data_IF_723526799504
#
_entry.id   IF_723526799504
#
_cell.length_a   1.000
_cell.length_b   1.000
_cell.length_c   1.000
_cell.angle_alpha   90.00
_cell.angle_beta   90.00
_cell.angle_gamma   90.00
#
_symmetry.space_group_name_H-M   'P 1'
#
loop_
_entity.id
_entity.type
_entity.pdbx_description
1 polymer ?
#
# COMPACT_ATOMS: atom_id res chain seq x y z
N UNK A 1 24.85 3.66 -59.59
CA UNK A 1 24.39 2.56 -59.78
C UNK A 1 24.10 1.82 -58.59
N UNK A 2 22.40 1.43 -58.90
CA UNK A 2 22.42 -0.31 -59.35
C UNK A 2 23.38 -1.00 -58.62
N UNK A 3 23.37 -2.19 -57.79
CA UNK A 3 21.70 -2.27 -57.15
C UNK A 3 22.16 -3.73 -56.24
N UNK A 4 21.63 -4.44 -55.03
CA UNK A 4 20.92 -5.30 -54.19
C UNK A 4 21.51 -6.48 -54.83
N UNK A 5 21.02 -8.13 -53.46
CA UNK A 5 20.44 -8.65 -52.47
C UNK A 5 21.10 -9.72 -52.04
N UNK A 6 20.71 -10.24 -51.09
CA UNK A 6 19.47 -10.23 -50.19
C UNK A 6 19.32 -11.41 -49.52
N UNK A 7 19.71 -11.54 -47.75
CA UNK A 7 19.30 -12.53 -46.90
C UNK A 7 18.78 -12.11 -45.57
N UNK A 8 17.21 -12.40 -44.64
CA UNK A 8 16.54 -13.20 -44.88
C UNK A 8 17.12 -13.77 -43.47
N UNK A 9 16.62 -13.17 -42.21
CA UNK A 9 16.18 -14.69 -40.81
C UNK A 9 14.58 -13.70 -40.98
N UNK A 10 13.87 -15.27 -40.13
CA UNK A 10 12.86 -14.86 -39.96
C UNK A 10 11.77 -15.49 -38.62
N UNK A 11 11.33 -14.88 -38.21
CA UNK A 11 10.07 -15.28 -37.18
C UNK A 11 11.14 -15.10 -35.56
N UNK A 12 10.82 -14.03 -34.61
CA UNK A 12 10.51 -14.78 -33.35
C UNK A 12 9.28 -13.60 -32.77
N UNK A 13 8.10 -14.69 -32.42
CA UNK A 13 6.76 -14.00 -32.25
C UNK A 13 6.60 -13.80 -30.95
N UNK A 14 5.75 -12.61 -30.53
CA UNK A 14 4.76 -12.42 -29.17
C UNK A 14 5.43 -12.67 -27.98
N UNK A 15 5.90 -11.96 -27.29
CA UNK A 15 5.92 -11.61 -25.92
C UNK A 15 5.31 -10.68 -25.01
N UNK A 16 4.20 -10.31 -25.36
CA UNK A 16 2.95 -9.61 -24.49
C UNK A 16 3.02 -10.02 -23.18
N UNK A 17 3.98 -9.62 -22.75
CA UNK A 17 3.77 -9.75 -21.20
C UNK A 17 2.11 -9.04 -20.96
N UNK A 18 1.44 -9.93 -20.25
CA UNK A 18 0.36 -9.35 -19.54
C UNK A 18 0.34 -8.40 -18.04
N UNK A 19 1.03 -7.06 -19.31
CA UNK A 19 0.57 -5.97 -18.09
C UNK A 19 -0.75 -6.06 -17.84
N UNK A 20 -1.71 -6.70 -17.11
CA UNK A 20 -2.98 -6.24 -16.70
C UNK A 20 -3.16 -4.86 -15.66
N UNK A 21 -3.08 -3.81 -16.87
CA UNK A 21 -3.41 -2.82 -16.96
C UNK A 21 -4.68 -2.94 -16.08
N UNK A 22 -5.53 -2.78 -14.49
CA UNK A 22 -6.75 -2.41 -14.56
C UNK A 22 -7.73 -1.50 -15.54
N UNK A 23 -8.56 -1.73 -16.54
CA UNK A 23 -9.28 -1.09 -17.18
C UNK A 23 -9.70 0.20 -16.48
N UNK A 24 -9.79 1.09 -17.24
CA UNK A 24 -9.97 2.93 -16.09
C UNK A 24 -11.70 2.63 -15.87
N UNK A 25 -12.50 1.41 -16.29
CA UNK A 25 -13.49 1.02 -15.94
C UNK A 25 -14.03 -0.65 -16.59
N UNK A 26 -13.50 -0.99 -14.93
CA UNK A 26 -13.76 -2.51 -15.54
C UNK A 26 -14.84 -3.21 -14.09
N UNK A 27 -16.33 -2.91 -14.52
CA UNK A 27 -17.36 -2.83 -13.27
C UNK A 27 -17.39 -4.21 -13.11
N UNK A 28 -16.81 -5.36 -13.45
CA UNK A 28 -17.02 -6.68 -13.65
C UNK A 28 -16.18 -7.02 -12.51
N UNK A 29 -14.59 -6.33 -13.05
CA UNK A 29 -13.50 -6.81 -11.87
C UNK A 29 -13.71 -5.79 -10.39
N UNK A 30 -14.32 -5.07 -10.67
CA UNK A 30 -14.91 -3.93 -9.43
C UNK A 30 -16.17 -4.73 -8.50
N UNK A 31 -16.54 -5.33 -9.14
CA UNK A 31 -17.94 -5.58 -8.72
C UNK A 31 -17.34 -6.92 -7.32
N UNK A 32 -16.29 -7.83 -8.30
CA UNK A 32 -15.81 -9.21 -7.64
C UNK A 32 -14.37 -9.21 -6.81
N UNK A 33 -13.94 -7.85 -6.67
CA UNK A 33 -13.24 -6.98 -5.58
C UNK A 33 -14.18 -6.36 -5.00
N UNK A 34 -14.96 -5.99 -5.18
CA UNK A 34 -16.19 -5.57 -4.08
C UNK A 34 -16.70 -6.41 -2.99
N UNK A 35 -17.46 -7.35 -3.65
CA UNK A 35 -17.62 -8.59 -2.77
C UNK A 35 -16.91 -9.20 -1.80
N UNK A 36 -15.74 -9.84 -2.20
CA UNK A 36 -14.43 -10.23 -2.45
C UNK A 36 -13.75 -9.35 -0.60
N UNK A 37 -13.40 -7.86 -0.85
CA UNK A 37 -13.02 -6.95 -0.19
C UNK A 37 -14.01 -6.38 1.20
N UNK A 38 -15.09 -6.47 0.69
CA UNK A 38 -16.10 -5.61 1.35
C UNK A 38 -16.01 -3.98 0.51
N UNK A 39 -15.17 -3.91 0.00
CA UNK A 39 -15.18 -2.34 -1.15
C UNK A 39 -16.36 -1.98 -1.93
N UNK A 40 -16.46 -0.79 -2.27
CA UNK A 40 -17.30 -0.75 -2.94
C UNK A 40 -16.41 -0.86 -4.49
N UNK A 41 -17.42 -1.05 -5.96
CA UNK A 41 -17.26 -0.92 -6.78
C UNK A 41 -16.00 0.40 -7.09
N UNK A 42 -15.12 0.10 -7.81
CA UNK A 42 -14.39 1.33 -8.58
C UNK A 42 -13.11 1.60 -6.84
N UNK A 43 -13.16 0.96 -6.13
CA UNK A 43 -12.19 1.64 -5.06
C UNK A 43 -11.44 0.67 -5.30
N UNK A 44 -9.91 1.78 -5.25
CA UNK A 44 -8.18 0.69 -5.24
C UNK A 44 -8.71 -0.11 -3.90
N UNK A 45 -8.34 -1.67 -4.68
CA UNK A 45 -8.40 -2.44 -3.87
C UNK A 45 -7.08 -3.08 -3.94
N UNK A 46 -5.46 -2.91 -2.99
CA UNK A 46 -4.53 -3.21 -2.96
C UNK A 46 -4.02 -4.60 -1.30
N UNK A 47 -3.95 -6.02 -2.56
CA UNK A 47 -3.01 -7.13 -2.11
C UNK A 47 -1.44 -6.76 -1.63
N UNK A 48 -1.43 -6.50 -0.03
CA UNK A 48 0.03 -5.91 -0.37
C UNK A 48 0.78 -6.29 1.47
N UNK A 49 2.18 -6.44 0.82
CA UNK A 49 3.07 -7.28 1.82
C UNK A 49 3.54 -6.04 2.69
N UNK A 50 2.73 -5.99 4.00
CA UNK A 50 3.46 -5.42 4.89
C UNK A 50 4.27 -5.60 6.22
N UNK A 51 5.12 -4.47 6.14
CA UNK A 51 6.45 -4.27 7.10
C UNK A 51 6.16 -3.92 8.38
N UNK A 52 6.87 -3.55 9.09
CA UNK A 52 6.74 -3.16 10.69
C UNK A 52 7.50 -2.05 10.90
N UNK A 53 7.39 -0.45 11.13
CA UNK A 53 8.36 0.26 11.85
C UNK A 53 8.37 0.62 13.01
N UNK A 54 8.90 1.52 13.69
CA UNK A 54 9.07 2.66 14.55
C UNK A 54 9.89 3.53 15.09
N UNK A 55 9.60 4.43 15.70
CA UNK A 55 10.52 5.71 16.63
C UNK A 55 11.84 4.79 17.09
N UNK A 56 12.69 5.23 16.83
CA UNK A 56 14.07 5.01 17.36
C UNK A 56 14.42 3.77 16.89
N UNK A 57 13.74 3.35 15.64
CA UNK A 57 15.26 2.32 14.65
C UNK A 57 15.96 3.39 14.40
N UNK A 58 17.41 2.82 13.50
CA UNK A 58 18.17 3.49 13.01
C UNK A 58 17.87 4.25 11.86
N UNK A 59 17.63 5.36 11.25
CA UNK A 59 17.13 5.74 10.37
C UNK A 59 15.97 6.30 10.62
N UNK A 60 14.42 6.30 11.10
CA UNK A 60 13.49 6.68 11.24
C UNK A 60 13.18 7.84 12.27
N UNK A 61 12.80 8.74 11.91
CA UNK A 61 12.50 10.17 12.05
C UNK A 61 10.98 10.27 13.11
N UNK A 62 11.33 11.24 13.77
CA UNK A 62 9.57 12.02 13.97
C UNK A 62 8.45 12.63 13.49
N UNK A 63 8.75 12.57 12.06
CA UNK A 63 7.91 12.90 11.09
C UNK A 63 8.08 12.78 9.87
N UNK A 64 6.77 12.33 9.19
CA UNK A 64 6.50 11.59 8.04
C UNK A 64 6.80 12.55 6.87
N UNK A 65 6.77 12.24 5.75
CA UNK A 65 6.81 12.32 4.44
C UNK A 65 6.49 13.86 3.98
N UNK A 66 4.89 13.93 4.72
CA UNK A 66 4.53 15.19 4.12
C UNK A 66 4.88 16.14 5.60
N UNK A 67 5.70 15.98 6.89
CA UNK A 67 6.01 17.26 7.74
C UNK A 67 5.39 16.49 8.86
N UNK A 68 4.75 15.60 8.94
CA UNK A 68 3.40 15.55 10.13
C UNK A 68 4.09 14.61 11.28
N UNK A 69 3.57 14.71 12.74
CA UNK A 69 3.47 13.91 13.54
C UNK A 69 3.37 12.14 13.02
N UNK A 70 4.04 11.62 13.25
CA UNK A 70 4.12 9.58 12.81
C UNK A 70 3.28 9.39 13.99
N UNK A 71 1.64 9.24 13.56
CA UNK A 71 0.81 8.54 14.92
C UNK A 71 0.64 7.31 15.03
N UNK A 72 1.08 6.74 16.17
CA UNK A 72 1.12 5.05 16.34
C UNK A 72 -0.48 4.05 15.96
N UNK A 73 0.39 3.18 14.73
CA UNK A 73 -1.22 2.37 14.15
C UNK A 73 -1.92 3.31 13.56
N UNK A 74 -1.67 4.65 12.82
CA UNK A 74 -2.66 5.50 11.90
C UNK A 74 -1.37 5.81 10.47
N UNK A 75 -0.11 6.18 10.70
CA UNK A 75 0.97 6.58 10.15
C UNK A 75 0.97 5.09 9.27
N UNK A 76 1.09 5.22 7.63
CA UNK A 76 1.46 4.48 6.42
C UNK A 76 2.09 4.89 5.77
N UNK A 77 3.43 4.18 5.57
CA UNK A 77 4.36 4.27 5.11
C UNK A 77 4.45 3.49 3.47
N UNK A 78 4.22 4.37 2.15
CA UNK A 78 3.66 3.43 1.11
C UNK A 78 4.75 3.70 -0.28
N UNK A 79 4.60 3.07 -1.45
CA UNK A 79 5.15 3.25 -2.79
C UNK A 79 4.12 4.55 -3.27
N UNK A 80 4.67 5.49 -3.38
CA UNK A 80 4.10 6.53 -3.76
C UNK A 80 3.26 6.27 -5.77
N UNK A 81 3.60 5.25 -6.17
CA UNK A 81 3.56 5.03 -7.74
C UNK A 81 2.90 4.53 -7.72
N UNK A 82 1.65 3.53 -6.22
CA UNK A 82 1.09 2.24 -6.32
C UNK A 82 0.00 3.30 -5.42
N UNK A 83 0.32 3.73 -4.39
CA UNK A 83 -0.37 4.05 -3.31
C UNK A 83 -0.77 5.28 -3.06
N UNK A 84 -0.98 6.82 -3.96
CA UNK A 84 -0.86 7.69 -3.69
C UNK A 84 -0.86 8.53 -1.84
N UNK A 85 0.32 8.75 -1.80
CA UNK A 85 0.06 10.28 -0.63
C UNK A 85 -1.00 10.60 -0.54
N UNK A 86 -1.21 11.14 0.61
CA UNK A 86 -2.95 11.48 0.94
C UNK A 86 -4.04 10.82 0.94
N UNK A 87 -3.91 9.41 0.65
CA UNK A 87 -5.09 8.48 -0.03
C UNK A 87 -5.50 8.07 2.04
N UNK A 88 -6.46 8.07 2.23
CA UNK A 88 -7.01 7.09 3.60
C UNK A 88 -6.98 5.24 2.98
N UNK A 89 -6.45 4.95 3.51
CA UNK A 89 -6.46 2.94 3.52
C UNK A 89 -7.66 2.40 4.51
N UNK A 90 -7.83 1.92 3.99
CA UNK A 90 -8.79 0.43 5.70
C UNK A 90 -7.94 -0.89 5.06
N UNK A 91 -7.61 -1.50 6.19
CA UNK A 91 -7.07 -2.55 6.54
C UNK A 91 -7.62 -3.27 7.37
N UNK A 92 -8.80 -4.60 6.64
CA UNK A 92 -9.87 -5.02 7.41
C UNK A 92 -8.97 -5.94 8.44
N UNK A 93 -8.12 -6.33 8.43
CA UNK A 93 -7.05 -7.45 8.84
C UNK A 93 -6.78 -6.11 10.33
N UNK A 94 -7.11 -4.85 10.69
CA UNK A 94 -6.07 -3.96 11.85
C UNK A 94 -7.44 -4.04 12.85
N UNK A 95 -8.43 -4.08 11.88
CA UNK A 95 -10.11 -3.94 12.95
C UNK A 95 -9.70 -4.81 14.23
N UNK A 96 -9.92 -4.34 15.27
CA UNK A 96 -9.96 -4.32 16.54
C UNK A 96 -8.26 -5.06 17.46
N UNK A 97 -7.63 -4.55 16.96
CA UNK A 97 -6.83 -4.55 17.69
C UNK A 97 -5.99 -3.08 18.44
N UNK A 98 -5.71 -3.96 19.78
CA UNK A 98 -5.53 -2.67 20.74
C UNK A 98 -4.47 -1.73 20.39
N UNK A 99 -4.29 -0.52 20.30
CA UNK A 99 -3.84 0.83 20.26
C UNK A 99 -3.29 0.64 21.09
N UNK A 100 -1.74 1.83 21.22
CA UNK A 100 -1.23 2.00 22.38
C UNK A 100 -2.35 3.61 23.43
N UNK A 101 -3.08 3.77 22.88
CA UNK A 101 -3.87 4.26 23.78
C UNK A 101 -5.13 3.60 24.56
N UNK A 102 -5.27 2.11 24.10
CA UNK A 102 -5.86 1.46 24.93
C UNK A 102 -7.01 0.98 24.09
N UNK A 103 -7.25 1.90 22.93
CA UNK A 103 -8.31 1.80 22.18
C UNK A 103 -9.30 0.38 20.74
N UNK A 104 -9.85 0.04 20.59
CA UNK A 104 -9.92 -0.66 19.26
C UNK A 104 -9.20 0.34 18.33
N UNK A 105 -8.67 -0.74 17.33
CA UNK A 105 -8.50 0.29 16.07
C UNK A 105 -9.55 0.07 15.28
N UNK A 106 -9.48 0.71 14.32
CA UNK A 106 -11.23 1.11 13.32
C UNK A 106 -11.40 0.43 12.35
N UNK A 107 -9.58 0.39 11.50
CA UNK A 107 -8.79 0.17 10.40
C UNK A 107 -8.42 0.95 9.51
N UNK A 108 -8.61 2.12 9.71
CA UNK A 108 -8.37 3.30 8.78
C UNK A 108 -6.69 3.61 9.24
N UNK A 109 -6.32 3.67 7.98
CA UNK A 109 -4.24 4.02 7.81
C UNK A 109 -4.44 5.14 7.09
N UNK A 110 -3.72 5.90 6.99
CA UNK A 110 -2.91 7.45 6.13
C UNK A 110 -1.77 7.43 5.84
N UNK A 111 -1.89 7.24 4.14
CA UNK A 111 -0.61 6.87 3.17
C UNK A 111 -0.36 9.06 3.43
N UNK A 112 0.58 8.79 4.94
CA UNK A 112 1.43 9.84 5.25
C UNK A 112 2.70 10.00 4.75
N UNK A 113 3.24 8.73 4.80
CA UNK A 113 4.83 8.55 4.82
C UNK A 113 5.29 7.95 3.77
N UNK A 114 6.66 7.79 3.26
CA UNK A 114 7.11 7.21 2.36
C UNK A 114 8.14 6.91 2.61
N UNK A 115 9.02 5.52 2.39
CA UNK A 115 10.43 4.69 2.82
C UNK A 115 11.36 4.27 1.17
N UNK A 116 12.30 4.80 1.50
CA UNK A 116 13.43 4.47 0.29
C UNK A 116 13.01 2.92 -0.35
N UNK A 117 13.00 2.10 0.70
CA UNK A 117 12.72 0.80 0.68
C UNK A 117 11.08 0.83 0.20
N UNK A 118 10.44 1.14 0.60
CA UNK A 118 8.96 0.61 0.10
C UNK A 118 8.56 0.93 -1.11
N UNK A 119 8.35 -0.03 -1.65
CA UNK A 119 8.79 -0.07 -3.23
C UNK A 119 7.69 -1.15 -3.84
N UNK A 120 6.42 -1.71 -4.79
CA UNK A 120 5.95 -1.86 -5.67
C UNK A 120 4.37 -2.55 -4.38
N UNK A 121 3.95 -3.43 -4.44
CA UNK A 121 2.65 -3.81 -3.35
C UNK A 121 2.85 -3.96 -1.90
N UNK A 122 3.96 -2.61 -1.34
CA UNK A 122 4.41 -3.32 -0.03
C UNK A 122 4.39 -1.94 0.87
N UNK A 123 3.85 -2.05 1.83
CA UNK A 123 3.41 -1.16 2.93
C UNK A 123 4.65 -1.12 4.10
N UNK A 124 4.53 -0.24 4.80
CA UNK A 124 5.03 -0.44 6.30
C UNK A 124 4.00 0.39 7.13
N UNK A 125 3.79 -0.43 8.00
CA UNK A 125 3.25 -0.22 9.37
C UNK A 125 3.24 0.76 10.48
N UNK A 126 3.42 2.19 10.69
CA UNK A 126 3.92 2.54 11.55
C UNK A 126 3.60 2.03 12.96
N UNK A 127 4.38 1.52 14.14
CA UNK A 127 3.83 0.99 15.42
C UNK A 127 3.48 1.65 16.66
N UNK A 128 4.61 2.36 16.77
CA UNK A 128 4.74 4.09 17.61
C UNK A 128 6.08 3.75 18.31
N UNK A 129 6.81 4.08 19.41
CA UNK A 129 7.56 3.95 20.21
C UNK A 129 8.47 2.44 20.29
N UNK A 130 9.98 2.26 20.01
CA UNK A 130 10.19 1.03 20.59
C UNK A 130 10.19 -0.30 20.05
N UNK A 131 10.59 -1.40 19.66
CA UNK A 131 10.21 -2.74 19.32
C UNK A 131 9.23 -3.26 20.19
N UNK A 132 8.99 -2.79 21.48
CA UNK A 132 7.72 -3.56 21.77
C UNK A 132 6.55 -3.48 21.11
N UNK A 133 6.03 -2.28 20.49
CA UNK A 133 5.20 -1.41 19.90
C UNK A 133 4.68 -2.58 19.07
N UNK A 134 5.22 -3.14 18.26
CA UNK A 134 5.18 -3.98 16.90
C UNK A 134 4.44 -5.29 17.46
N UNK A 135 4.58 -5.33 19.05
CA UNK A 135 4.03 -6.94 19.24
C UNK A 135 2.59 -7.32 18.94
N UNK A 136 1.84 -6.40 19.01
CA UNK A 136 -0.11 -5.90 18.46
C UNK A 136 0.47 -6.28 16.68
N UNK A 137 0.95 -6.13 15.99
CA UNK A 137 0.94 -6.02 14.44
C UNK A 137 1.48 -7.60 14.46
N UNK A 138 2.53 -8.57 14.96
CA UNK A 138 3.16 -9.83 15.09
C UNK A 138 1.81 -10.63 15.06
N UNK A 139 0.66 -10.54 15.47
CA UNK A 139 -0.50 -11.70 14.80
C UNK A 139 -1.25 -11.51 13.69
N UNK A 140 -1.10 -10.97 12.92
CA UNK A 140 -1.49 -10.79 11.45
C UNK A 140 -0.38 -11.64 10.64
N UNK A 141 -1.21 -11.98 9.39
CA UNK A 141 -0.47 -12.24 8.38
C UNK A 141 0.16 -11.00 7.39
N UNK A 142 1.09 -10.65 7.86
CA UNK A 142 1.87 -9.51 7.21
C UNK A 142 2.19 -10.03 5.26
N UNK A 143 2.28 -11.02 5.15
CA UNK A 143 2.53 -11.42 4.28
C UNK A 143 0.93 -11.16 2.81
N UNK A 144 0.03 -10.70 3.17
CA UNK A 144 -1.00 -10.59 2.40
C UNK A 144 -2.15 -9.87 3.10
N UNK A 145 -2.09 -8.58 3.09
CA UNK A 145 -3.06 -7.69 3.77
C UNK A 145 -3.99 -7.14 2.92
N UNK A 146 -5.01 -7.25 2.88
CA UNK A 146 -6.28 -6.14 2.21
C UNK A 146 -6.51 -4.92 2.38
N UNK A 147 -5.95 -4.16 1.33
CA UNK A 147 -5.71 -2.61 1.84
C UNK A 147 -6.92 -1.89 1.02
N UNK A 148 -7.61 -1.43 1.58
CA UNK A 148 -9.15 -0.90 0.28
C UNK A 148 -8.49 0.98 0.45
N UNK A 149 -8.43 1.11 -0.66
CA UNK A 149 -8.72 2.53 -1.00
C UNK A 149 -10.14 3.51 -0.18
N UNK A 150 -10.63 4.44 0.80
CA UNK A 150 -11.75 4.87 1.17
C UNK A 150 -11.82 6.23 1.03
N UNK A 151 -10.61 6.68 0.63
CA UNK A 151 -10.61 8.36 0.64
C UNK A 151 -9.34 8.83 0.66
N UNK A 152 -9.31 10.28 1.09
CA UNK A 152 -8.15 10.89 0.71
C UNK A 152 -8.38 12.27 2.37
N UNK A 153 -7.37 12.38 3.09
CA UNK A 153 -7.19 13.48 3.50
C UNK A 153 -6.20 15.01 3.65
N UNK A 154 -6.09 15.94 4.07
CA UNK A 154 -5.90 16.86 4.06
C UNK A 154 -5.33 17.22 5.47
N UNK A 155 -3.87 17.81 4.95
CA UNK A 155 -3.11 18.74 6.61
C UNK A 155 -2.76 16.97 7.00
N UNK A 156 -2.55 16.67 8.74
CA UNK A 156 -1.67 15.73 8.82
C UNK A 156 -3.21 14.37 9.41
N UNK A 157 -2.76 13.09 9.86
CA UNK A 157 -3.55 12.20 10.24
C UNK A 157 -3.61 12.75 11.57
N UNK A 158 -5.47 12.34 12.01
CA UNK A 158 -5.73 12.62 13.59
C UNK A 158 -4.65 11.53 14.44
N UNK A 159 -4.24 12.17 15.60
CA UNK A 159 -3.67 11.31 16.47
C UNK A 159 -4.49 10.12 17.30
#
# INVERSE_FOLDING_TARGET
MRRRLAALAVISALGFGSSASAAPNDPVGDLITSVISGALPGTGVFNVKATLYHAGAKGVGVLDSLGCKVVPMRTLAVDKSIIPRRTVVFIKETVGLKMPDGQAHDGYWYASDIGGAIKGQRVDLYTGHNAASMKTMRQLNLSTLTAVKVGQFKGCPPN
#
